data_IF_636005509054
#
_entry.id   IF_636005509054
#
_cell.length_a   1.000
_cell.length_b   1.000
_cell.length_c   1.000
_cell.angle_alpha   90.00
_cell.angle_beta   90.00
_cell.angle_gamma   90.00
#
_symmetry.space_group_name_H-M   'P 1'
#
loop_
_entity.id
_entity.type
_entity.pdbx_description
1 polymer ?
#
# COMPACT_ATOMS: atom_id res chain seq x y z
N UNK A 1 -5.26 -11.05 13.88
CA UNK A 1 -3.49 -10.75 13.37
C UNK A 1 -3.77 -11.63 11.80
N UNK A 2 -5.06 -11.16 11.22
CA UNK A 2 -5.39 -11.34 9.71
C UNK A 2 -5.47 -10.37 9.04
N UNK A 3 -4.68 -9.45 9.11
CA UNK A 3 -4.24 -8.04 8.15
C UNK A 3 -2.97 -7.96 8.70
N UNK A 4 -1.96 -8.47 9.48
CA UNK A 4 -0.57 -8.68 9.62
C UNK A 4 -0.01 -8.72 8.18
N UNK A 5 -0.29 -9.70 7.26
CA UNK A 5 0.72 -10.19 6.28
C UNK A 5 0.77 -8.96 4.93
N UNK A 6 0.11 -8.38 5.13
CA UNK A 6 0.04 -6.89 4.20
C UNK A 6 0.66 -5.42 4.77
N UNK A 7 1.09 -5.94 6.12
CA UNK A 7 1.83 -4.28 7.00
C UNK A 7 2.99 -4.18 6.78
N UNK A 8 3.30 -3.55 7.50
CA UNK A 8 4.82 -3.31 7.75
C UNK A 8 5.96 -4.17 7.47
N UNK A 9 5.87 -5.46 8.12
CA UNK A 9 6.79 -6.37 7.19
C UNK A 9 7.66 -6.82 8.69
N UNK A 10 7.48 -6.12 9.69
CA UNK A 10 8.54 -5.64 10.79
C UNK A 10 8.43 -7.12 11.85
N UNK A 11 7.43 -7.28 11.81
CA UNK A 11 6.87 -8.36 12.97
C UNK A 11 7.63 -10.17 12.41
N UNK A 12 8.34 -10.58 11.57
CA UNK A 12 8.33 -11.84 10.96
C UNK A 12 7.76 -12.60 10.77
N UNK A 13 6.41 -12.33 10.47
CA UNK A 13 5.02 -13.61 10.14
C UNK A 13 5.26 -13.53 8.51
N UNK A 14 4.30 -14.46 8.19
CA UNK A 14 4.12 -14.88 6.94
C UNK A 14 3.86 -14.07 5.82
N UNK A 15 4.41 -13.47 5.02
CA UNK A 15 4.09 -11.99 4.04
C UNK A 15 3.46 -12.59 3.10
N UNK A 16 2.26 -11.87 2.58
CA UNK A 16 1.94 -11.97 1.36
C UNK A 16 2.54 -11.90 -0.16
N UNK A 17 2.50 -12.87 -1.15
CA UNK A 17 4.02 -12.16 -1.94
C UNK A 17 3.47 -11.05 -2.35
N UNK A 18 2.17 -10.89 -2.65
CA UNK A 18 1.96 -9.36 -3.81
C UNK A 18 2.34 -8.16 -3.00
N UNK A 19 3.08 -8.07 -1.43
CA UNK A 19 3.21 -6.98 -0.71
C UNK A 19 4.75 -7.18 -0.29
N UNK A 20 5.89 -8.66 -0.69
CA UNK A 20 6.76 -9.02 -0.06
C UNK A 20 7.55 -8.29 -1.01
N UNK A 21 8.27 -6.85 0.10
CA UNK A 21 9.40 -6.07 -0.78
C UNK A 21 10.70 -6.69 -1.46
N UNK A 22 10.47 -8.12 -1.02
CA UNK A 22 12.16 -8.60 -1.26
C UNK A 22 11.53 -9.04 -2.96
N UNK A 23 10.92 -9.15 -3.24
CA UNK A 23 10.29 -9.07 -4.96
C UNK A 23 10.18 -8.47 -5.80
N UNK A 24 10.53 -6.93 -5.14
CA UNK A 24 10.38 -5.76 -6.14
C UNK A 24 11.03 -5.44 -6.97
N UNK A 25 11.24 -5.30 -8.33
CA UNK A 25 12.17 -5.11 -9.52
C UNK A 25 13.55 -3.86 -8.86
N UNK A 26 14.33 -3.50 -8.99
CA UNK A 26 15.44 -2.64 -8.60
C UNK A 26 14.69 -1.54 -8.88
N UNK A 27 14.50 -1.14 -9.76
CA UNK A 27 13.49 0.18 -10.46
C UNK A 27 12.86 0.67 -9.03
N UNK A 28 12.28 -0.08 -8.34
CA UNK A 28 11.17 0.21 -7.17
C UNK A 28 11.59 0.57 -5.94
N UNK A 29 13.12 0.63 -5.98
CA UNK A 29 13.45 0.23 -4.08
C UNK A 29 13.55 1.44 -3.55
N UNK A 30 13.85 2.52 -4.20
CA UNK A 30 13.47 3.66 -3.79
C UNK A 30 12.06 3.65 -3.15
N UNK A 31 11.15 3.00 -3.24
CA UNK A 31 9.82 4.15 -2.99
C UNK A 31 9.47 2.28 -2.44
N UNK A 32 10.35 1.27 -1.96
CA UNK A 32 9.84 0.42 -1.56
C UNK A 32 9.26 0.02 -0.11
N UNK A 33 9.18 1.07 0.66
CA UNK A 33 8.76 1.37 2.02
C UNK A 33 7.05 1.94 1.83
N UNK A 34 6.86 2.17 0.64
CA UNK A 34 5.06 2.18 0.31
C UNK A 34 4.30 1.19 0.32
N UNK A 35 5.20 -0.12 0.23
CA UNK A 35 4.11 -1.41 -0.26
C UNK A 35 3.97 -2.07 1.15
N UNK A 36 2.10 -2.02 1.13
CA UNK A 36 1.74 -2.48 2.51
C UNK A 36 0.17 -1.84 2.43
N UNK A 37 -0.08 -2.24 3.50
CA UNK A 37 -1.58 -1.73 3.70
C UNK A 37 -1.31 -0.80 4.73
N UNK A 38 -1.92 0.45 4.74
CA UNK A 38 -2.42 1.95 5.38
C UNK A 38 -3.60 2.06 5.74
N UNK A 39 -4.10 2.54 7.01
CA UNK A 39 -5.01 2.78 7.50
C UNK A 39 -5.52 3.45 8.29
N UNK A 40 -6.04 4.72 8.25
CA UNK A 40 -6.44 5.58 9.03
C UNK A 40 -7.86 5.34 9.47
N UNK A 41 -8.52 5.43 10.57
CA UNK A 41 -9.86 5.62 10.81
C UNK A 41 -10.76 7.18 10.73
N UNK A 42 -9.60 7.75 11.39
CA UNK A 42 -9.95 9.18 11.53
C UNK A 42 -9.18 10.32 10.95
N UNK A 43 -8.09 9.93 10.06
CA UNK A 43 -7.30 10.91 10.17
C UNK A 43 -7.38 12.06 8.81
N UNK A 44 -8.35 11.35 7.98
CA UNK A 44 -8.89 12.34 6.50
C UNK A 44 -9.72 13.28 6.98
N UNK A 45 -9.41 14.31 6.26
CA UNK A 45 -10.21 15.77 6.55
C UNK A 45 -10.03 16.43 5.30
N UNK A 46 -11.63 16.71 4.70
CA UNK A 46 -11.96 17.00 3.28
C UNK A 46 -12.42 18.48 3.47
N UNK A 47 -11.72 19.56 2.91
CA UNK A 47 -12.06 20.90 2.96
C UNK A 47 -11.92 21.52 1.37
N UNK A 48 -13.10 21.42 0.78
CA UNK A 48 -13.06 22.63 -0.16
C UNK A 48 -14.06 23.41 -0.53
N UNK A 49 -14.26 24.30 -1.33
CA UNK A 49 -15.10 25.51 -0.58
C UNK A 49 -16.44 25.43 -1.24
N UNK A 50 -17.04 24.72 -2.20
CA UNK A 50 -18.24 24.44 -2.60
C UNK A 50 -18.75 22.58 -1.67
N UNK A 51 -18.24 22.20 -0.91
CA UNK A 51 -18.29 20.85 -0.23
C UNK A 51 -18.23 21.53 1.34
N UNK A 52 -19.80 20.41 2.00
CA UNK A 52 -19.24 20.89 3.70
C UNK A 52 -17.47 19.94 3.73
N UNK A 53 -17.02 20.76 5.16
CA UNK A 53 -15.92 19.77 5.60
C UNK A 53 -16.27 18.41 6.41
N UNK A 54 -15.74 17.35 6.33
CA UNK A 54 -15.84 16.06 6.82
C UNK A 54 -14.82 15.37 6.99
N UNK A 55 -14.81 14.74 8.21
CA UNK A 55 -13.59 13.67 8.28
C UNK A 55 -13.90 12.07 7.60
N UNK A 56 -13.14 11.28 6.97
CA UNK A 56 -13.05 9.92 6.24
C UNK A 56 -11.84 9.27 7.25
N UNK A 57 -12.36 7.18 7.20
CA UNK A 57 -11.86 6.83 7.24
C UNK A 57 -11.23 6.30 5.96
N UNK A 58 -9.69 5.80 5.94
CA UNK A 58 -9.29 5.66 4.30
C UNK A 58 -8.60 4.13 4.97
N UNK A 59 -8.21 3.57 3.74
CA UNK A 59 -7.39 2.51 3.68
C UNK A 59 -6.65 2.37 2.25
N UNK A 60 -5.44 2.18 1.86
CA UNK A 60 -5.01 2.28 1.22
C UNK A 60 -3.81 0.72 0.78
N UNK A 61 -3.93 0.45 -0.09
CA UNK A 61 -3.41 -1.27 -0.56
C UNK A 61 -2.68 -1.20 -1.63
N UNK A 62 -0.97 -0.85 -1.16
CA UNK A 62 0.14 -0.92 -2.23
C UNK A 62 0.12 -2.26 -2.55
N UNK A 63 0.50 -2.88 -3.66
CA UNK A 63 0.76 -3.99 -3.50
C UNK A 63 1.95 -3.90 -5.21
N UNK A 64 2.78 -5.08 -5.62
CA UNK A 64 2.92 -5.17 -6.19
C UNK A 64 3.05 -5.43 -7.46
N UNK A 65 2.65 -5.10 -8.61
CA UNK A 65 2.19 -5.52 -9.55
C UNK A 65 2.83 -7.20 -10.51
N UNK A 66 2.18 -7.52 -11.25
CA UNK A 66 2.20 -8.94 -11.86
C UNK A 66 3.21 -9.07 -12.61
N UNK A 67 4.62 -8.91 -12.46
CA UNK A 67 5.65 -8.85 -13.13
C UNK A 67 5.86 -9.62 -14.47
N UNK A 68 5.32 -10.74 -14.24
CA UNK A 68 5.02 -11.94 -15.27
C UNK A 68 4.79 -10.94 -17.03
N UNK A 69 4.14 -9.64 -16.52
CA UNK A 69 3.34 -9.07 -18.15
C UNK A 69 4.43 -8.16 -18.41
N UNK A 70 5.01 -8.17 -19.77
CA UNK A 70 6.17 -7.16 -20.20
C UNK A 70 5.70 -5.91 -20.81
N UNK A 71 5.50 -5.74 -19.28
CA UNK A 71 5.74 -4.19 -18.97
C UNK A 71 6.71 -3.68 -18.11
N UNK A 72 6.62 -2.05 -18.16
CA UNK A 72 7.22 -1.29 -17.56
C UNK A 72 7.11 -1.80 -15.52
N UNK A 73 8.04 -2.14 -14.85
CA UNK A 73 7.99 -2.75 -13.48
C UNK A 73 6.81 -0.97 -12.77
N UNK A 74 5.76 -1.53 -11.93
CA UNK A 74 4.84 -0.87 -11.46
C UNK A 74 3.70 -1.20 -10.13
N UNK A 75 3.50 -0.69 -9.30
CA UNK A 75 2.89 -0.74 -8.03
C UNK A 75 1.52 -0.56 -8.22
N UNK A 76 0.42 -1.71 -7.85
CA UNK A 76 -0.96 -1.48 -7.74
C UNK A 76 -1.37 -0.59 -6.63
N UNK A 77 -2.38 0.10 -7.07
CA UNK A 77 -3.03 1.39 -5.46
C UNK A 77 -4.53 0.79 -5.92
N UNK A 78 -5.29 0.41 -4.51
CA UNK A 78 -6.22 0.51 -4.21
C UNK A 78 -7.00 1.16 -3.13
#
# INVERSE_FOLDING_TARGET
MEHCPRMCQACGERIDPAYDVRRLPKELKSVAWMVGRWRSEFGGKAFFPTIPKFTYGEQIDISISDITRRGKPSLNYT
#
